data_IF_575921420817
#
_entry.id   IF_575921420817
#
_cell.length_a   1.000
_cell.length_b   1.000
_cell.length_c   1.000
_cell.angle_alpha   90.00
_cell.angle_beta   90.00
_cell.angle_gamma   90.00
#
_symmetry.space_group_name_H-M   'P 1'
#
loop_
_entity.id
_entity.type
_entity.pdbx_description
1 polymer ?
#
# COMPACT_ATOMS: atom_id res chain seq x y z
N UNK A 1 9.45 35.40 -2.59
CA UNK A 1 10.03 33.96 -3.58
C UNK A 1 9.78 32.73 -2.07
N UNK A 2 8.67 31.84 -1.57
CA UNK A 2 9.27 30.97 -0.65
C UNK A 2 10.39 30.71 -0.36
N UNK A 3 11.12 30.31 1.26
CA UNK A 3 12.33 29.71 1.35
C UNK A 3 12.18 28.43 1.31
N UNK A 4 13.14 27.83 0.47
CA UNK A 4 13.28 26.29 -0.19
C UNK A 4 13.20 25.84 0.77
N UNK A 5 12.21 24.77 1.52
CA UNK A 5 11.85 24.19 2.54
C UNK A 5 13.37 22.78 2.03
N UNK A 6 13.84 22.20 3.48
CA UNK A 6 15.23 21.39 3.38
C UNK A 6 14.44 19.85 4.46
N UNK A 7 14.91 18.71 4.42
CA UNK A 7 14.54 17.82 4.92
C UNK A 7 14.60 18.37 6.54
N UNK A 8 15.48 19.04 6.80
CA UNK A 8 15.75 18.92 8.25
C UNK A 8 14.02 19.92 9.00
N UNK A 9 13.55 20.25 8.17
CA UNK A 9 12.22 21.43 8.32
C UNK A 9 11.13 20.28 8.13
N UNK A 10 11.24 18.99 7.65
CA UNK A 10 10.08 18.10 7.68
C UNK A 10 10.04 17.41 8.69
N UNK A 11 8.71 17.74 9.85
CA UNK A 11 9.06 16.66 11.04
C UNK A 11 8.72 15.13 10.66
N UNK A 12 8.89 14.35 11.69
CA UNK A 12 8.58 13.20 11.59
C UNK A 12 7.39 13.33 12.05
N UNK A 13 6.26 12.08 11.81
CA UNK A 13 5.13 11.90 12.09
C UNK A 13 4.70 12.30 13.38
N UNK A 14 5.45 11.48 14.24
CA UNK A 14 5.16 11.39 16.04
C UNK A 14 5.07 9.82 16.50
N UNK A 15 4.24 9.59 17.17
CA UNK A 15 4.32 8.37 17.92
C UNK A 15 3.03 7.65 17.34
N UNK A 16 3.17 6.51 16.82
CA UNK A 16 2.25 5.90 16.99
C UNK A 16 0.88 5.32 18.28
N UNK A 17 -0.34 5.56 17.96
CA UNK A 17 -0.90 5.41 18.90
C UNK A 17 -0.96 3.82 20.08
N UNK A 18 -1.22 4.35 21.19
CA UNK A 18 -0.60 3.10 22.11
C UNK A 18 -1.21 1.95 21.90
N UNK A 19 -2.72 1.02 21.60
CA UNK A 19 -2.90 0.85 20.56
C UNK A 19 -1.92 -0.49 19.68
N UNK A 20 -1.62 0.53 18.82
CA UNK A 20 -0.87 -0.21 17.72
C UNK A 20 0.09 -0.63 18.42
N UNK A 21 1.01 0.15 19.38
CA UNK A 21 2.27 -0.43 20.13
C UNK A 21 1.76 -1.29 20.69
N UNK A 22 0.67 -1.50 21.13
CA UNK A 22 0.47 -3.00 22.03
C UNK A 22 0.23 -4.23 21.14
N UNK A 23 -0.46 -3.75 19.64
CA UNK A 23 -0.69 -4.72 18.63
C UNK A 23 0.59 -5.49 18.13
N UNK A 24 1.25 -4.93 18.02
CA UNK A 24 2.85 -5.10 17.53
C UNK A 24 3.22 -5.79 18.60
N UNK A 25 3.38 -6.13 20.02
CA UNK A 25 3.86 -6.72 20.96
C UNK A 25 3.20 -8.33 20.85
N UNK A 26 2.45 -8.26 20.01
CA UNK A 26 1.24 -9.21 19.77
C UNK A 26 1.12 -10.55 18.31
N UNK A 27 1.49 -9.66 17.34
CA UNK A 27 1.29 -9.99 16.35
C UNK A 27 2.03 -9.87 15.13
N UNK A 28 3.04 -9.73 15.22
CA UNK A 28 4.26 -9.23 14.44
C UNK A 28 4.55 -9.74 13.30
N UNK A 29 4.27 -11.09 13.37
CA UNK A 29 5.33 -12.44 12.24
C UNK A 29 4.01 -12.77 11.60
N UNK A 30 3.98 -12.23 10.55
CA UNK A 30 2.65 -12.63 8.87
C UNK A 30 2.43 -14.20 9.25
N UNK A 31 1.31 -15.00 9.77
CA UNK A 31 1.05 -16.58 9.93
C UNK A 31 2.00 -17.33 9.38
N UNK A 32 1.79 -17.40 7.85
CA UNK A 32 2.67 -17.99 7.18
C UNK A 32 4.07 -17.75 6.66
N UNK A 33 4.82 -16.61 7.52
CA UNK A 33 6.30 -16.12 6.86
C UNK A 33 6.97 -17.18 7.89
N UNK A 34 8.08 -17.52 6.57
CA UNK A 34 9.08 -18.37 6.64
C UNK A 34 10.78 -17.64 6.15
N UNK A 35 11.44 -17.67 7.31
CA UNK A 35 12.64 -17.10 7.16
C UNK A 35 13.67 -18.63 6.82
N UNK A 36 14.41 -18.73 5.50
CA UNK A 36 15.15 -20.29 5.57
C UNK A 36 13.94 -21.15 5.67
N UNK A 37 12.92 -21.41 5.25
CA UNK A 37 12.08 -22.35 5.10
C UNK A 37 11.83 -22.32 6.83
N UNK A 38 11.92 -21.88 8.19
CA UNK A 38 11.47 -21.61 9.32
C UNK A 38 10.62 -20.56 9.71
N UNK A 39 9.97 -20.75 10.84
CA UNK A 39 9.24 -19.45 11.57
C UNK A 39 10.50 -18.80 11.91
N UNK A 40 10.71 -17.17 12.25
CA UNK A 40 11.41 -17.01 12.71
C UNK A 40 11.24 -16.90 13.75
N UNK A 41 12.58 -16.12 14.90
CA UNK A 41 12.16 -15.56 15.89
C UNK A 41 11.71 -13.96 16.11
N UNK A 42 11.19 -13.65 16.69
CA UNK A 42 10.71 -12.34 16.68
C UNK A 42 12.25 -11.34 16.60
N UNK A 43 13.24 -11.94 17.05
CA UNK A 43 14.24 -10.81 17.55
C UNK A 43 15.02 -10.92 15.62
N UNK A 44 14.50 -12.29 15.12
CA UNK A 44 15.05 -12.60 13.87
C UNK A 44 13.86 -11.44 12.66
N UNK A 45 12.95 -11.15 13.02
CA UNK A 45 11.74 -10.60 12.22
C UNK A 45 12.10 -9.32 12.01
N UNK A 46 12.22 -8.81 13.41
CA UNK A 46 12.78 -7.32 13.40
C UNK A 46 13.71 -7.01 12.88
N UNK A 47 14.88 -7.59 12.52
CA UNK A 47 16.14 -7.63 11.85
C UNK A 47 15.59 -7.31 10.02
N UNK A 48 14.81 -8.42 10.01
CA UNK A 48 14.35 -8.23 8.93
C UNK A 48 13.56 -7.32 8.48
N UNK A 49 12.46 -6.63 9.35
CA UNK A 49 12.31 -5.34 9.41
C UNK A 49 12.61 -4.53 9.14
N UNK A 50 13.88 -4.20 9.83
CA UNK A 50 14.88 -3.04 9.81
C UNK A 50 15.72 -3.03 8.79
N UNK A 51 16.02 -4.18 8.21
CA UNK A 51 17.10 -4.60 6.86
C UNK A 51 16.01 -3.61 5.96
N UNK A 52 14.43 -4.00 5.65
CA UNK A 52 13.62 -3.48 4.51
C UNK A 52 13.47 -2.42 4.80
N UNK A 53 13.34 -1.21 5.92
CA UNK A 53 13.41 -0.23 6.03
C UNK A 53 14.37 0.97 5.47
N UNK A 54 15.80 0.04 5.61
CA UNK A 54 16.95 0.69 5.44
C UNK A 54 17.09 0.30 3.96
N UNK A 55 16.13 -0.69 2.77
CA UNK A 55 16.41 -0.72 1.85
C UNK A 55 15.64 0.07 1.24
N UNK A 56 14.11 0.55 1.48
CA UNK A 56 13.38 1.86 1.63
C UNK A 56 13.70 3.12 1.57
N UNK A 57 15.09 3.40 2.56
CA UNK A 57 15.73 4.23 3.20
C UNK A 57 16.88 4.44 2.41
N UNK A 58 17.17 3.77 1.53
CA UNK A 58 18.43 3.82 0.31
C UNK A 58 17.56 4.32 -1.09
N UNK A 59 16.20 4.01 -1.22
CA UNK A 59 15.55 4.34 -3.13
C UNK A 59 14.48 4.68 -2.75
N UNK A 60 13.88 5.45 -2.03
CA UNK A 60 12.64 6.40 -1.30
C UNK A 60 12.69 6.87 -0.79
N UNK A 61 12.39 6.76 0.78
CA UNK A 61 12.16 7.50 1.77
C UNK A 61 13.00 7.58 2.82
N UNK A 62 13.80 8.32 3.89
CA UNK A 62 15.00 8.25 4.94
C UNK A 62 13.96 7.51 5.96
N UNK A 63 14.69 6.81 7.05
CA UNK A 63 14.46 6.53 8.39
C UNK A 63 14.60 8.14 9.28
N UNK A 64 13.58 7.97 10.38
CA UNK A 64 13.68 8.60 11.40
C UNK A 64 14.86 8.52 12.51
N UNK A 65 15.80 8.52 12.71
CA UNK A 65 16.50 8.40 13.78
C UNK A 65 16.36 9.20 14.99
N UNK A 66 15.95 8.63 15.88
CA UNK A 66 15.03 9.42 16.90
C UNK A 66 16.47 9.44 17.82
N UNK A 67 17.75 9.26 17.91
CA UNK A 67 19.06 9.49 18.79
C UNK A 67 19.01 10.79 18.32
N UNK A 68 20.05 10.85 16.98
CA UNK A 68 19.85 12.05 16.17
C UNK A 68 18.77 12.98 16.08
N UNK A 69 17.80 12.99 16.43
CA UNK A 69 16.38 13.50 15.84
C UNK A 69 17.03 14.10 14.29
N UNK A 70 17.27 13.14 13.31
CA UNK A 70 17.10 13.45 11.93
C UNK A 70 17.14 12.50 11.32
N UNK A 71 17.01 12.70 9.80
CA UNK A 71 16.40 11.88 8.59
C UNK A 71 17.52 11.54 7.88
N UNK A 72 17.91 9.70 7.98
CA UNK A 72 18.89 9.32 7.58
C UNK A 72 18.82 8.49 6.34
N UNK A 73 19.90 7.79 5.08
CA UNK A 73 19.71 6.88 4.94
C UNK A 73 19.82 7.75 3.43
N UNK A 74 20.47 7.57 2.15
CA UNK A 74 20.34 7.62 0.89
C UNK A 74 18.78 9.12 0.16
N UNK A 75 17.91 8.28 0.90
CA UNK A 75 16.72 8.88 0.15
C UNK A 75 16.54 10.23 0.67
N UNK A 76 17.34 10.94 1.91
CA UNK A 76 17.28 11.84 2.50
C UNK A 76 17.18 13.14 1.25
N UNK A 77 18.35 13.00 0.83
CA UNK A 77 18.77 14.16 -0.56
C UNK A 77 17.69 14.59 -1.46
N UNK A 78 16.72 13.73 -1.29
CA UNK A 78 15.58 14.41 -2.79
C UNK A 78 14.74 13.92 -1.55
N UNK A 79 14.23 13.66 -0.75
CA UNK A 79 12.76 13.49 0.21
C UNK A 79 11.74 14.83 -0.30
N UNK A 80 12.54 15.51 0.01
CA UNK A 80 11.60 17.01 -0.13
C UNK A 80 11.43 16.88 -1.68
N UNK A 81 12.32 16.92 -2.86
CA UNK A 81 11.85 16.93 -4.07
C UNK A 81 10.92 16.03 -4.59
N UNK A 82 10.78 14.43 -3.85
CA UNK A 82 9.81 13.43 -3.79
C UNK A 82 8.47 13.88 -3.69
N UNK A 83 8.45 14.88 -2.48
CA UNK A 83 6.93 15.24 -1.34
C UNK A 83 6.96 16.48 -2.63
N UNK A 84 7.15 16.66 -2.79
CA UNK A 84 6.66 18.24 -4.07
C UNK A 84 5.93 16.95 -5.00
N UNK A 85 6.64 16.23 -5.97
CA UNK A 85 6.47 16.06 -6.55
C UNK A 85 4.98 15.23 -6.49
N UNK A 86 5.07 14.56 -5.36
CA UNK A 86 3.80 13.45 -4.63
C UNK A 86 2.39 14.34 -4.64
N UNK A 87 2.87 15.93 -3.69
CA UNK A 87 1.53 16.51 -3.59
C UNK A 87 1.20 17.14 -5.04
N UNK A 88 1.81 17.24 -6.14
CA UNK A 88 1.42 17.67 -7.46
C UNK A 88 1.05 16.63 -7.89
N UNK A 89 1.64 15.04 -7.83
CA UNK A 89 0.34 14.40 -8.66
C UNK A 89 -0.63 14.04 -7.79
N UNK A 90 -0.88 14.59 -6.61
CA UNK A 90 -1.61 14.19 -6.25
C UNK A 90 -2.94 14.79 -6.53
N UNK A 91 -3.02 15.99 -6.60
CA UNK A 91 -3.52 17.28 -7.19
C UNK A 91 -4.49 16.69 -8.25
N UNK A 92 -3.51 16.14 -9.21
CA UNK A 92 -4.32 15.43 -10.68
C UNK A 92 -5.15 14.11 -10.41
N UNK A 93 -5.06 13.50 -9.38
CA UNK A 93 -5.16 12.31 -8.92
C UNK A 93 -6.79 12.26 -8.17
N UNK A 94 -6.75 13.48 -7.42
CA UNK A 94 -7.96 13.79 -6.70
C UNK A 94 -9.30 13.19 -7.61
N UNK A 95 -9.83 13.79 -8.71
CA UNK A 95 -10.90 13.77 -9.22
C UNK A 95 -10.96 12.24 -9.46
N UNK A 96 -10.12 11.12 -9.71
CA UNK A 96 -10.59 9.67 -9.75
C UNK A 96 -11.22 9.45 -8.32
N UNK A 97 -11.20 9.80 -7.28
CA UNK A 97 -11.92 9.38 -6.38
C UNK A 97 -13.67 9.47 -6.70
N UNK A 98 -14.30 10.54 -7.31
CA UNK A 98 -15.59 10.37 -7.82
C UNK A 98 -15.54 9.85 -8.85
N UNK A 99 -14.51 9.40 -9.85
CA UNK A 99 -14.86 8.02 -10.65
C UNK A 99 -15.14 6.94 -10.49
N UNK A 100 -15.86 5.70 -11.53
CA UNK A 100 -16.21 5.18 -10.77
C UNK A 100 -15.61 3.79 -11.26
N UNK A 101 -15.32 2.77 -10.56
CA UNK A 101 -14.45 1.69 -10.77
C UNK A 101 -14.75 1.18 -11.60
N UNK A 102 -13.75 0.61 -12.48
CA UNK A 102 -13.35 -0.69 -13.42
C UNK A 102 -13.49 -1.77 -12.94
N UNK A 103 -15.28 -2.21 -13.45
CA UNK A 103 -16.16 -3.30 -13.27
C UNK A 103 -16.61 -3.91 -14.20
N UNK A 104 -17.07 -5.36 -14.16
CA UNK A 104 -17.75 -6.01 -15.54
C UNK A 104 -19.24 -5.13 -15.33
N UNK A 105 -19.43 -4.88 -14.71
CA UNK A 105 -20.79 -3.89 -15.24
C UNK A 105 -21.10 -3.09 -13.62
N UNK A 106 -21.15 -1.02 -13.66
CA UNK A 106 -21.31 -0.51 -12.90
C UNK A 106 -22.06 -0.83 -11.68
N UNK A 107 -21.08 -0.49 -10.18
CA UNK A 107 -22.08 0.10 -9.31
C UNK A 107 -20.95 0.28 -8.31
N UNK A 108 -20.79 1.79 -7.99
CA UNK A 108 -19.65 2.37 -7.40
C UNK A 108 -18.80 3.08 -7.63
N UNK A 109 -18.42 4.52 -7.01
CA UNK A 109 -17.38 5.21 -7.28
C UNK A 109 -15.97 4.65 -6.05
N UNK A 110 -15.01 5.46 -6.94
CA UNK A 110 -13.83 4.70 -5.50
C UNK A 110 -14.29 5.31 -4.34
N UNK A 111 -14.67 6.78 -4.08
CA UNK A 111 -14.98 7.45 -2.64
C UNK A 111 -16.11 6.21 -1.94
N UNK A 112 -17.09 5.43 -2.57
CA UNK A 112 -18.11 4.36 -2.11
C UNK A 112 -16.83 3.24 -1.53
N UNK A 113 -16.06 3.01 -2.10
CA UNK A 113 -14.94 1.99 -1.57
C UNK A 113 -14.02 2.25 -0.40
N UNK A 114 -13.61 3.43 -0.60
CA UNK A 114 -12.81 4.31 0.57
C UNK A 114 -13.47 3.78 1.58
N UNK A 115 -15.03 4.98 1.66
CA UNK A 115 -15.27 4.76 2.58
C UNK A 115 -16.10 3.26 3.59
N UNK A 116 -15.86 2.62 2.40
CA UNK A 116 -16.74 0.96 2.87
C UNK A 116 -15.24 0.44 3.73
N UNK A 117 -14.24 0.34 2.86
CA UNK A 117 -12.63 -0.16 3.73
C UNK A 117 -12.22 0.50 4.88
N UNK A 118 -12.65 1.98 4.85
CA UNK A 118 -11.79 2.60 6.36
C UNK A 118 -13.26 2.20 7.09
N UNK A 119 -14.42 1.53 7.14
CA UNK A 119 -14.64 1.63 7.93
C UNK A 119 -15.95 2.90 8.68
N UNK A 120 -16.68 3.10 7.50
CA UNK A 120 -17.71 4.02 7.68
C UNK A 120 -18.86 3.50 7.32
N UNK A 121 -18.75 2.58 6.23
CA UNK A 121 -20.07 2.55 5.84
C UNK A 121 -20.89 1.19 6.86
N UNK A 122 -21.61 1.14 7.66
CA UNK A 122 -22.63 0.48 8.01
C UNK A 122 -23.84 -0.40 7.65
N UNK A 123 -23.41 -1.45 7.39
CA UNK A 123 -24.32 -2.41 6.70
C UNK A 123 -25.82 -1.97 7.46
N UNK A 124 -26.79 -1.25 6.86
CA UNK A 124 -28.46 -0.89 7.52
C UNK A 124 -28.81 -2.34 8.26
N UNK A 125 -29.11 -3.62 7.64
CA UNK A 125 -29.18 -4.50 7.98
C UNK A 125 -28.35 -5.73 8.81
N UNK A 126 -27.47 -5.50 8.85
CA UNK A 126 -26.62 -6.26 10.36
C UNK A 126 -26.15 -5.67 10.97
N UNK A 127 -26.12 -3.71 11.44
CA UNK A 127 -25.56 -2.98 12.24
C UNK A 127 -24.15 -3.31 12.37
N UNK A 128 -23.40 -3.89 11.60
CA UNK A 128 -21.84 -3.64 11.68
C UNK A 128 -21.10 -2.84 9.78
N UNK A 129 -20.01 -2.82 10.40
CA UNK A 129 -18.96 -2.26 9.35
C UNK A 129 -19.00 -3.32 7.82
N UNK A 130 -19.00 -2.94 6.85
CA UNK A 130 -18.52 -4.12 5.67
C UNK A 130 -17.23 -4.18 5.80
N UNK A 131 -16.72 -5.70 6.07
CA UNK A 131 -15.51 -5.83 5.78
C UNK A 131 -14.82 -6.34 4.97
N UNK A 132 -13.38 -5.17 4.99
CA UNK A 132 -12.46 -5.73 3.71
C UNK A 132 -12.67 -6.88 3.00
N UNK A 133 -13.00 -6.37 1.71
CA UNK A 133 -13.37 -7.85 0.80
C UNK A 133 -14.89 -8.14 0.10
N UNK A 134 -15.47 -7.71 0.76
CA UNK A 134 -17.10 -8.36 0.63
C UNK A 134 -17.62 -7.06 -0.37
N UNK A 135 -17.17 -5.96 -0.83
CA UNK A 135 -17.30 -5.17 -1.49
C UNK A 135 -17.42 -6.40 -3.11
N UNK A 136 -16.01 -6.99 -3.29
CA UNK A 136 -15.51 -7.55 -4.42
C UNK A 136 -16.85 -8.06 -5.39
N UNK A 137 -17.64 -8.61 -4.90
CA UNK A 137 -19.34 -8.35 -5.55
C UNK A 137 -19.74 -7.43 -6.87
N UNK A 138 -19.17 -6.34 -6.58
CA UNK A 138 -19.34 -5.25 -7.14
C UNK A 138 -18.39 -5.11 -8.58
N UNK A 139 -17.73 -5.42 -8.83
CA UNK A 139 -16.27 -6.08 -9.53
C UNK A 139 -16.63 -6.48 -10.51
N UNK A 140 -17.09 -7.88 -10.06
CA UNK A 140 -17.98 -9.01 -10.62
C UNK A 140 -19.04 -9.67 -10.30
N UNK A 141 -20.33 -8.87 -10.67
CA UNK A 141 -21.29 -9.42 -10.53
C UNK A 141 -21.72 -10.67 -11.03
N UNK A 142 -20.89 -11.19 -11.90
CA UNK A 142 -21.72 -12.78 -12.77
C UNK A 142 -20.77 -13.80 -12.32
N UNK A 143 -20.06 -13.50 -11.18
CA UNK A 143 -19.18 -14.35 -10.65
C UNK A 143 -20.24 -15.03 -9.59
N UNK A 144 -20.06 -16.86 -9.76
CA UNK A 144 -21.43 -17.49 -9.08
C UNK A 144 -21.10 -17.50 -7.24
N UNK A 145 -22.51 -17.17 -6.59
CA UNK A 145 -22.64 -17.02 -5.62
C UNK A 145 -21.40 -17.53 -4.29
N UNK A 146 -21.45 -18.89 -4.76
CA UNK A 146 -20.33 -19.76 -4.09
C UNK A 146 -18.88 -19.54 -4.08
N UNK A 147 -18.33 -19.03 -5.80
CA UNK A 147 -17.40 -18.97 -6.32
C UNK A 147 -16.92 -16.89 -5.33
N UNK A 148 -17.85 -16.19 -5.08
CA UNK A 148 -17.84 -14.85 -4.61
C UNK A 148 -17.52 -14.84 -3.12
N UNK A 149 -18.47 -15.89 -2.67
CA UNK A 149 -18.37 -16.22 -0.96
C UNK A 149 -16.53 -16.60 -0.61
N UNK A 150 -16.37 -17.78 -1.70
CA UNK A 150 -14.99 -18.22 -1.43
C UNK A 150 -13.89 -17.09 -1.10
N UNK A 151 -14.05 -16.43 -2.90
CA UNK A 151 -13.44 -15.35 -2.73
C UNK A 151 -13.37 -14.40 -1.94
N UNK A 152 -14.15 -13.52 -1.03
CA UNK A 152 -14.57 -12.90 0.00
C UNK A 152 -13.86 -13.26 1.00
N UNK A 153 -14.27 -14.49 1.35
CA UNK A 153 -13.86 -15.05 3.08
C UNK A 153 -12.30 -15.27 2.70
N UNK A 154 -11.76 -15.72 1.84
CA UNK A 154 -10.30 -15.99 1.81
C UNK A 154 -9.63 -14.89 1.91
N UNK A 155 -10.23 -13.72 0.89
CA UNK A 155 -9.44 -12.55 1.09
C UNK A 155 -9.41 -11.75 2.55
N UNK A 156 -10.39 -11.59 3.31
CA UNK A 156 -10.92 -10.91 4.33
C UNK A 156 -10.14 -11.23 5.15
N UNK A 157 -10.37 -13.26 5.50
CA UNK A 157 -9.93 -13.76 6.48
C UNK A 157 -8.40 -14.25 6.44
N UNK A 158 -8.17 -15.00 5.53
CA UNK A 158 -6.71 -15.64 5.14
C UNK A 158 -5.97 -14.87 4.96
N UNK A 159 -6.11 -13.89 3.79
CA UNK A 159 -5.15 -12.96 2.89
C UNK A 159 -4.84 -11.91 4.05
N UNK A 160 -5.99 -10.94 4.20
CA UNK A 160 -5.43 -9.90 5.28
C UNK A 160 -4.49 -10.43 6.06
N UNK A 161 -4.75 -11.98 7.00
CA UNK A 161 -4.14 -11.84 8.09
C UNK A 161 -2.63 -12.28 7.79
N UNK A 162 -2.41 -13.07 6.47
CA UNK A 162 -0.95 -13.00 5.73
C UNK A 162 -0.02 -11.97 6.00
N UNK A 163 -0.80 -10.17 5.86
CA UNK A 163 0.45 -9.32 5.78
C UNK A 163 0.98 -9.07 7.25
N UNK A 164 0.28 -9.46 8.30
CA UNK A 164 0.48 -9.12 9.58
C UNK A 164 0.97 -8.06 9.89
N UNK A 165 1.47 -7.09 11.12
CA UNK A 165 1.92 -6.22 11.43
C UNK A 165 2.87 -5.31 10.66
N UNK A 166 3.36 -5.97 9.29
CA UNK A 166 4.96 -5.38 8.77
C UNK A 166 4.55 -3.89 8.77
N UNK A 167 3.31 -3.61 8.40
CA UNK A 167 3.39 -2.14 7.86
C UNK A 167 3.27 -1.24 9.10
N UNK A 168 2.81 -1.59 10.57
CA UNK A 168 3.06 -0.36 11.59
C UNK A 168 4.64 -0.59 11.65
N UNK A 169 5.19 -1.90 11.67
CA UNK A 169 6.71 -2.29 11.92
C UNK A 169 7.62 -1.33 11.72
N UNK A 170 7.20 -1.46 9.83
CA UNK A 170 8.10 -0.12 9.14
C UNK A 170 7.52 1.22 9.42
N UNK A 171 6.27 1.23 9.32
CA UNK A 171 6.33 2.72 10.18
C UNK A 171 6.46 3.66 11.12
N UNK A 172 7.30 2.84 12.10
CA UNK A 172 8.17 3.31 13.04
C UNK A 172 9.43 3.64 13.03
N UNK A 173 10.07 3.54 11.67
CA UNK A 173 11.37 3.89 11.42
C UNK A 173 11.33 5.09 10.45
N UNK A 174 10.17 4.86 9.62
CA UNK A 174 10.10 5.30 8.23
C UNK A 174 9.41 6.38 8.56
N UNK A 175 8.58 7.26 9.66
CA UNK A 175 7.64 7.88 10.34
C UNK A 175 7.06 9.39 9.60
N UNK A 176 7.12 8.62 7.98
CA UNK A 176 6.60 9.50 6.70
C UNK A 176 5.57 10.49 7.33
N UNK A 177 5.42 11.93 7.18
CA UNK A 177 4.49 12.59 7.60
C UNK A 177 2.99 12.51 6.03
N UNK A 178 1.83 12.63 6.81
CA UNK A 178 1.01 12.77 6.09
C UNK A 178 1.12 14.24 5.29
N UNK A 179 0.52 13.90 4.06
CA UNK A 179 0.58 14.67 2.73
C UNK A 179 -0.60 15.81 3.34
N UNK A 180 -1.47 16.34 4.03
CA UNK A 180 -2.02 17.08 4.68
C UNK A 180 -1.19 17.96 5.40
N UNK A 181 -0.25 17.54 6.26
CA UNK A 181 0.69 17.70 6.97
C UNK A 181 1.63 18.90 6.57
N UNK A 182 2.23 18.14 5.37
CA UNK A 182 3.27 18.61 4.88
C UNK A 182 2.91 19.77 3.48
N UNK A 183 1.48 19.36 3.24
CA UNK A 183 0.91 20.64 2.12
C UNK A 183 0.48 22.06 3.47
N UNK A 184 0.21 21.99 4.25
CA UNK A 184 -0.06 22.79 5.37
C UNK A 184 1.22 23.82 5.71
N UNK A 185 3.03 23.09 5.61
CA UNK A 185 4.35 23.14 5.60
C UNK A 185 4.51 24.14 4.57
N UNK A 186 3.81 23.72 3.30
CA UNK A 186 4.43 23.45 2.03
C UNK A 186 3.80 25.40 1.50
N UNK A 187 2.54 25.65 2.74
CA UNK A 187 1.35 26.77 2.28
C UNK A 187 1.10 26.59 1.15
N UNK A 188 0.73 25.13 1.21
CA UNK A 188 -0.74 24.85 -0.08
C UNK A 188 -1.74 25.46 0.04
N UNK A 189 -2.29 26.30 0.00
CA UNK A 189 -3.80 26.65 0.08
C UNK A 189 -4.82 26.43 -0.81
N UNK A 190 -5.09 24.97 -0.68
CA UNK A 190 -6.38 24.07 -1.78
C UNK A 190 -5.83 23.26 -1.48
N UNK A 191 -4.86 22.05 -0.67
CA UNK A 191 -4.31 20.85 -0.45
C UNK A 191 -6.04 20.09 0.11
N UNK A 192 -6.60 19.11 -0.30
CA UNK A 192 -7.90 18.55 0.00
C UNK A 192 -7.29 16.93 0.28
N UNK A 193 -8.39 16.48 1.53
CA UNK A 193 -8.04 15.32 1.71
C UNK A 193 -9.31 14.84 3.00
N UNK A 194 -9.32 13.74 2.11
CA UNK A 194 -10.53 12.84 3.24
C UNK A 194 -10.06 12.28 4.03
N UNK A 195 -11.14 12.46 5.28
CA UNK A 195 -10.96 11.83 6.63
C UNK A 195 -10.90 10.45 6.57
N UNK A 196 -9.74 9.90 7.22
CA UNK A 196 -10.16 8.43 7.53
C UNK A 196 -9.37 8.19 8.99
N UNK A 197 -10.46 7.20 9.12
CA UNK A 197 -10.18 6.48 10.13
C UNK A 197 -9.03 5.93 10.83
N UNK A 198 -8.66 4.87 9.59
CA UNK A 198 -7.61 3.96 9.46
C UNK A 198 -6.15 4.96 9.71
N UNK A 199 -6.51 6.19 9.11
CA UNK A 199 -4.71 7.20 8.79
C UNK A 199 -4.56 7.80 9.99
N UNK A 200 -4.52 7.25 11.43
CA UNK A 200 -4.07 7.58 12.28
C UNK A 200 -2.45 7.70 12.56
N UNK A 201 -1.71 7.05 11.49
CA UNK A 201 0.27 6.69 11.62
C UNK A 201 0.60 7.36 10.73
N UNK A 202 1.72 7.52 10.65
CA UNK A 202 3.11 7.92 9.57
C UNK A 202 2.36 7.36 8.23
N UNK A 203 2.57 8.10 7.10
CA UNK A 203 2.01 7.48 5.82
C UNK A 203 2.76 6.55 4.87
N UNK A 204 3.74 6.38 5.67
CA UNK A 204 4.68 5.18 4.67
C UNK A 204 5.05 4.12 5.46
N UNK A 205 4.96 2.80 5.66
CA UNK A 205 3.99 2.58 3.87
C UNK A 205 2.67 2.38 4.18
N UNK A 206 2.01 2.58 2.95
CA UNK A 206 0.12 2.31 3.03
C UNK A 206 0.18 0.76 3.37
N UNK A 207 -0.69 0.45 4.80
CA UNK A 207 -1.31 -0.32 4.98
C UNK A 207 -2.29 -1.17 4.44
N UNK A 208 -3.68 -0.76 4.14
CA UNK A 208 -4.50 -0.99 2.69
C UNK A 208 -3.93 -1.73 1.53
N UNK A 209 -2.90 -0.73 1.40
CA UNK A 209 -2.14 -0.82 -0.55
C UNK A 209 -1.48 -2.40 0.05
N UNK A 210 -0.43 -2.50 1.07
CA UNK A 210 0.17 -3.70 1.44
C UNK A 210 -0.71 -4.91 1.35
N UNK A 211 -1.65 -5.06 2.39
CA UNK A 211 -2.92 -5.46 2.97
C UNK A 211 -3.28 -6.08 1.33
N UNK A 212 -3.88 -5.52 0.71
CA UNK A 212 -4.92 -5.72 -0.33
C UNK A 212 -3.63 -6.56 -1.61
N UNK A 213 -2.21 -6.06 -1.51
CA UNK A 213 -1.32 -6.45 -2.47
C UNK A 213 -1.11 -8.33 -2.16
N UNK A 214 -1.10 -8.10 -0.84
CA UNK A 214 -0.77 -9.93 -0.20
C UNK A 214 -1.98 -10.58 -0.20
N UNK A 215 -3.20 -10.06 0.17
CA UNK A 215 -4.16 -10.45 0.32
C UNK A 215 -5.05 -11.36 -1.05
N UNK A 216 -4.65 -10.16 -2.01
CA UNK A 216 -4.83 -10.38 -3.42
C UNK A 216 -4.36 -11.52 -4.22
N UNK A 217 -2.94 -11.63 -4.21
CA UNK A 217 -1.98 -13.03 -4.15
C UNK A 217 -2.38 -13.72 -3.37
N UNK A 218 -2.37 -14.17 -2.24
CA UNK A 218 -3.31 -15.07 -1.57
C UNK A 218 -4.45 -15.94 -1.85
N UNK A 219 -5.51 -14.71 -2.44
CA UNK A 219 -6.39 -15.19 -2.61
C UNK A 219 -6.58 -15.56 -3.95
N UNK A 220 -5.85 -15.17 -5.15
CA UNK A 220 -5.87 -15.55 -6.19
C UNK A 220 -5.26 -16.68 -6.18
N UNK A 221 -4.15 -16.90 -5.63
CA UNK A 221 -3.31 -18.36 -5.45
C UNK A 221 -4.21 -19.37 -5.40
N UNK A 222 -5.40 -19.39 -4.36
CA UNK A 222 -6.32 -20.30 -3.73
C UNK A 222 -7.39 -20.84 -4.54
N UNK A 223 -7.86 -19.27 -5.13
CA UNK A 223 -9.14 -19.20 -6.02
C UNK A 223 -9.29 -19.17 -7.22
N UNK A 224 -7.87 -19.29 -7.93
CA UNK A 224 -7.62 -19.04 -9.61
C UNK A 224 -8.91 -20.33 -10.29
N UNK A 225 -8.77 -21.28 -9.86
CA UNK A 225 -9.75 -22.32 -10.47
C UNK A 225 -10.97 -21.96 -10.41
N UNK A 226 -11.98 -21.23 -9.08
CA UNK A 226 -12.99 -20.61 -9.04
C UNK A 226 -13.14 -18.81 -9.64
N UNK A 227 -12.31 -18.50 -10.02
CA UNK A 227 -12.30 -17.27 -10.82
C UNK A 227 -12.19 -17.29 -12.85
N UNK A 228 -13.75 -17.83 -13.08
CA UNK A 228 -13.22 -18.33 -14.44
C UNK A 228 -13.23 -17.12 -15.67
N UNK A 229 -12.55 -17.38 -16.63
CA UNK A 229 -12.49 -16.11 -17.81
C UNK A 229 -11.59 -14.94 -17.09
N UNK A 230 -12.12 -14.03 -17.36
CA UNK A 230 -12.08 -12.59 -17.29
C UNK A 230 -12.05 -12.03 -15.70
N UNK A 231 -12.58 -13.15 -14.82
CA UNK A 231 -12.62 -12.51 -13.88
C UNK A 231 -11.40 -12.83 -12.68
N UNK A 232 -10.39 -13.24 -13.60
CA UNK A 232 -8.93 -12.76 -12.86
C UNK A 232 -8.99 -11.12 -12.87
N UNK A 233 -9.11 -10.77 -13.97
CA UNK A 233 -8.60 -9.28 -14.12
C UNK A 233 -9.34 -8.41 -13.56
N UNK A 234 -10.93 -8.46 -13.11
CA UNK A 234 -11.60 -7.62 -11.94
C UNK A 234 -10.72 -7.66 -10.79
N UNK A 235 -10.34 -9.59 -10.55
CA UNK A 235 -9.58 -9.68 -8.97
C UNK A 235 -8.12 -8.85 -8.61
N UNK A 236 -7.41 -8.71 -9.77
CA UNK A 236 -6.53 -7.84 -10.18
C UNK A 236 -6.50 -5.90 -10.06
N UNK A 237 -7.33 -5.97 -10.70
CA UNK A 237 -7.80 -4.40 -10.89
C UNK A 237 -8.57 -3.82 -8.87
N UNK A 238 -9.16 -5.04 -8.57
CA UNK A 238 -9.95 -4.85 -6.84
C UNK A 238 -8.62 -5.14 -6.23
N UNK A 239 -7.74 -5.79 -6.54
CA UNK A 239 -6.39 -5.39 -5.76
C UNK A 239 -5.68 -4.41 -5.48
N UNK A 240 -5.27 -3.71 -6.70
CA UNK A 240 -4.16 -2.15 -6.81
C UNK A 240 -5.42 -1.12 -6.37
N UNK A 241 -6.42 -0.94 -6.73
CA UNK A 241 -7.68 -0.09 -6.12
C UNK A 241 -7.63 -0.12 -4.70
N UNK A 242 -7.40 -0.97 -3.88
CA UNK A 242 -7.27 -0.49 -2.41
C UNK A 242 -6.32 0.51 -2.01
N UNK A 243 -5.35 0.27 -3.09
CA UNK A 243 -4.23 1.17 -2.75
C UNK A 243 -4.13 2.91 -3.39
N UNK A 244 -4.88 2.54 -4.64
CA UNK A 244 -4.92 3.45 -5.42
C UNK A 244 -5.98 4.50 -4.48
N UNK A 245 -7.16 3.92 -4.21
CA UNK A 245 -8.16 4.65 -3.25
C UNK A 245 -7.70 5.81 -2.24
N UNK A 246 -6.39 5.48 -1.37
CA UNK A 246 -6.23 6.44 -0.30
C UNK A 246 -4.90 7.90 -1.09
N UNK A 247 -4.61 7.39 -2.35
CA UNK A 247 -3.58 8.48 -2.95
C UNK A 247 -5.13 9.07 -3.21
N UNK A 248 -6.12 8.94 -4.15
CA UNK A 248 -7.40 10.28 -4.46
C UNK A 248 -8.03 10.54 -3.53
N UNK A 249 -7.59 9.65 -1.89
CA UNK A 249 -8.06 10.11 -0.85
C UNK A 249 -7.39 11.22 -0.08
N UNK A 250 -6.55 11.60 -1.03
CA UNK A 250 -5.06 12.36 -0.38
C UNK A 250 -4.41 11.93 0.92
N UNK A 251 -4.80 10.75 1.20
CA UNK A 251 -4.57 10.20 2.74
C UNK A 251 -2.85 9.33 2.31
N UNK A 252 -2.28 9.22 1.44
CA UNK A 252 -1.30 8.78 1.02
C UNK A 252 -0.68 9.34 -0.01
N UNK A 253 0.61 9.27 -0.02
CA UNK A 253 1.39 9.81 -1.30
C UNK A 253 1.68 8.78 -2.64
N UNK A 254 1.55 8.76 -3.67
CA UNK A 254 1.81 8.10 -4.67
C UNK A 254 2.81 7.29 -4.77
N UNK A 255 3.92 7.70 -4.30
CA UNK A 255 5.63 6.98 -3.79
C UNK A 255 5.09 5.53 -2.81
N UNK A 256 3.67 6.18 -1.37
CA UNK A 256 3.56 4.99 -0.31
C UNK A 256 3.66 3.91 -1.20
N UNK A 257 2.55 3.77 -2.13
CA UNK A 257 2.05 2.62 -3.07
C UNK A 257 3.23 2.12 -4.14
N UNK A 258 4.30 2.53 -4.14
CA UNK A 258 5.31 2.24 -4.49
C UNK A 258 6.41 1.14 -3.28
N UNK A 259 6.38 1.96 -2.34
CA UNK A 259 6.75 1.37 -1.42
C UNK A 259 6.19 -0.26 -0.65
N UNK A 260 4.65 -0.32 -1.00
CA UNK A 260 4.00 -0.98 -0.20
C UNK A 260 3.81 -2.42 -1.31
N UNK A 261 4.03 -1.60 -2.60
CA UNK A 261 4.37 -2.78 -3.65
C UNK A 261 5.15 -3.67 -3.70
N UNK A 262 6.60 -2.55 -3.68
CA UNK A 262 7.62 -3.42 -3.29
C UNK A 262 7.74 -4.54 -1.82
N UNK A 263 7.27 -3.73 -1.08
CA UNK A 263 7.57 -4.68 0.31
C UNK A 263 6.18 -5.92 0.21
N UNK A 264 5.19 -6.12 -0.66
CA UNK A 264 3.97 -7.01 -1.10
C UNK A 264 4.82 -8.20 -1.69
N UNK A 265 6.00 -7.61 -3.20
CA UNK A 265 6.68 -8.23 -3.74
C UNK A 265 7.98 -8.75 -2.94
N UNK A 266 8.17 -8.25 -2.26
CA UNK A 266 9.60 -8.87 -1.04
C UNK A 266 8.91 -10.14 -0.04
N UNK A 267 8.04 -9.46 0.20
CA UNK A 267 6.88 -10.55 1.67
C UNK A 267 6.68 -12.16 0.41
N UNK A 268 6.17 -12.17 -0.54
CA UNK A 268 5.88 -12.95 -1.58
C UNK A 268 6.84 -13.95 -1.31
N UNK A 269 8.08 -14.02 -1.43
CA UNK A 269 9.24 -14.91 -1.16
C UNK A 269 9.25 -15.43 -0.26
N UNK A 270 8.71 -15.20 1.37
CA UNK A 270 8.84 -15.58 2.25
C UNK A 270 7.30 -16.40 2.93
N UNK A 271 6.44 -15.68 2.02
CA UNK A 271 4.61 -16.57 2.41
C UNK A 271 4.30 -17.27 1.89
N UNK A 272 4.49 -17.14 0.15
CA UNK A 272 4.00 -18.45 -0.63
C UNK A 272 4.89 -19.50 -1.08
N UNK A 273 6.04 -19.22 -0.64
CA UNK A 273 7.16 -20.60 -1.13
C UNK A 273 6.99 -20.76 -2.32
N UNK A 274 7.28 -22.00 -2.64
CA UNK A 274 6.93 -22.53 -4.27
C UNK A 274 6.43 -21.76 -5.10
N UNK A 275 5.08 -21.17 -5.02
CA UNK A 275 4.29 -20.39 -5.50
C UNK A 275 4.87 -18.62 -5.70
N UNK A 276 5.70 -18.27 -5.20
CA UNK A 276 6.33 -17.04 -4.66
C UNK A 276 6.60 -16.20 -6.32
N UNK A 277 7.08 -17.01 -7.40
CA UNK A 277 7.07 -16.40 -8.65
C UNK A 277 5.69 -16.01 -9.34
N UNK A 278 4.18 -17.10 -9.10
CA UNK A 278 3.56 -17.20 -9.41
C UNK A 278 2.71 -15.69 -9.06
N UNK A 279 2.79 -15.57 -7.39
CA UNK A 279 2.26 -14.30 -6.60
C UNK A 279 2.69 -12.77 -7.37
N UNK A 280 4.10 -13.06 -7.26
CA UNK A 280 4.76 -12.13 -7.86
C UNK A 280 4.37 -11.33 -9.15
N UNK A 281 3.87 -12.61 -10.57
CA UNK A 281 3.62 -12.34 -11.91
C UNK A 281 2.51 -11.62 -11.66
N UNK A 282 1.15 -12.26 -10.80
CA UNK A 282 -0.01 -11.62 -10.97
C UNK A 282 -0.23 -10.47 -10.11
N UNK A 283 0.90 -10.18 -8.78
CA UNK A 283 0.20 -8.28 -8.26
C UNK A 283 1.52 -7.88 -9.95
N UNK A 284 2.58 -8.04 -10.22
CA UNK A 284 3.28 -7.22 -11.12
C UNK A 284 2.31 -7.14 -12.36
N UNK A 285 1.74 -7.76 -13.03
CA UNK A 285 1.31 -7.61 -14.00
C UNK A 285 -0.34 -6.62 -13.88
N UNK A 286 -1.12 -7.02 -12.05
CA UNK A 286 -1.90 -5.78 -11.50
C UNK A 286 -1.59 -3.85 -11.72
N UNK A 287 -0.56 -4.59 -10.95
CA UNK A 287 0.13 -3.17 -10.76
C UNK A 287 0.66 -2.21 -11.91
N UNK A 288 0.93 -2.91 -13.33
CA UNK A 288 1.63 -2.16 -14.42
C UNK A 288 -0.02 -2.45 -15.48
N UNK A 289 -0.85 -2.94 -15.56
CA UNK A 289 -1.86 -2.78 -16.41
C UNK A 289 -2.97 -2.14 -15.29
N UNK A 290 -3.06 -2.26 -14.48
CA UNK A 290 -4.39 -1.68 -13.55
C UNK A 290 -4.57 -0.68 -12.56
N UNK A 291 -2.91 -0.39 -11.99
CA UNK A 291 -3.09 0.75 -10.99
C UNK A 291 -2.96 2.14 -12.01
N UNK A 292 -4.09 2.94 -11.81
CA UNK A 292 -4.33 4.19 -11.90
C UNK A 292 -2.88 5.18 -11.74
N UNK A 293 -2.78 4.88 -10.11
CA UNK A 293 -1.66 5.75 -9.69
C UNK A 293 -0.32 4.86 -10.61
N UNK A 294 -0.06 3.97 -10.57
CA UNK A 294 1.49 3.64 -10.62
C UNK A 294 1.21 4.10 -12.26
N UNK A 295 0.09 4.35 -13.09
CA UNK A 295 0.11 5.01 -14.63
C UNK A 295 0.56 6.74 -14.60
N UNK A 296 -0.23 6.72 -13.54
CA UNK A 296 0.40 8.69 -13.66
C UNK A 296 1.70 8.72 -12.58
N UNK A 297 2.39 7.95 -11.95
CA UNK A 297 3.70 7.95 -11.94
C UNK A 297 4.82 7.28 -12.67
N UNK A 298 4.34 6.73 -13.79
CA UNK A 298 5.11 6.10 -14.76
C UNK A 298 5.36 7.20 -15.46
N UNK A 299 3.80 8.05 -15.61
CA UNK A 299 3.91 9.03 -17.06
C UNK A 299 4.78 10.50 -16.06
N UNK A 300 4.64 10.80 -15.30
CA UNK A 300 5.56 11.92 -14.24
C UNK A 300 6.81 11.35 -14.66
N UNK A 301 7.39 9.99 -14.41
CA UNK A 301 8.94 9.43 -14.60
C UNK A 301 9.13 9.98 -16.06
N UNK A 302 8.43 10.12 -17.04
CA UNK A 302 8.66 9.98 -18.51
C UNK A 302 8.60 11.25 -18.73
N UNK A 303 7.96 12.32 -18.53
CA UNK A 303 7.90 13.53 -18.69
C UNK A 303 8.79 14.24 -18.08
N UNK A 304 9.50 13.88 -17.38
CA UNK A 304 10.98 14.71 -16.70
C UNK A 304 12.69 13.72 -16.39
N UNK A 305 13.49 14.22 -17.51
CA UNK A 305 14.81 13.26 -17.31
C UNK A 305 15.17 12.95 -15.62
N UNK A 306 14.94 13.56 -15.09
CA UNK A 306 15.44 14.00 -13.57
C UNK A 306 14.11 13.45 -12.70
N UNK A 307 13.25 12.91 -12.41
CA UNK A 307 11.84 13.13 -12.14
C UNK A 307 12.26 11.85 -11.02
N UNK A 308 11.70 12.48 -9.91
CA UNK A 308 12.16 11.59 -8.37
C UNK A 308 11.72 10.04 -8.26
N UNK A 309 10.72 9.84 -9.33
CA UNK A 309 10.43 8.51 -9.24
C UNK A 309 11.53 7.33 -10.10
N UNK A 310 12.36 7.82 -11.06
CA UNK A 310 12.82 6.92 -12.13
C UNK A 310 13.48 5.88 -11.20
N UNK A 311 14.36 6.46 -9.56
CA UNK A 311 15.01 5.44 -9.22
C UNK A 311 13.83 4.18 -8.30
N UNK A 312 13.24 4.83 -7.98
CA UNK A 312 11.50 3.85 -7.37
C UNK A 312 11.48 3.26 -8.27
N UNK A 313 11.33 3.73 -9.44
CA UNK A 313 10.47 2.40 -10.27
C UNK A 313 11.05 1.61 -10.52
N UNK A 314 12.57 2.22 -11.22
CA UNK A 314 13.40 0.45 -11.58
C UNK A 314 13.73 -0.25 -10.39
N UNK A 315 13.80 0.05 -9.14
CA UNK A 315 13.73 -0.67 -8.24
C UNK A 315 12.26 -1.09 -8.11
N UNK A 316 11.49 -0.64 -7.82
CA UNK A 316 10.38 -1.77 -7.61
C UNK A 316 10.03 -2.81 -8.77
N UNK A 317 10.66 -2.32 -10.42
CA UNK A 317 10.48 -3.32 -10.84
C UNK A 317 11.46 -4.52 -10.97
N UNK A 318 12.81 -4.36 -10.67
CA UNK A 318 13.92 -5.17 -10.14
C UNK A 318 13.34 -6.64 -9.08
N UNK A 319 12.64 -5.55 -8.30
CA UNK A 319 12.20 -6.63 -6.96
C UNK A 319 11.25 -7.23 -7.70
N UNK A 320 10.42 -7.32 -8.66
CA UNK A 320 9.24 -7.75 -9.45
C UNK A 320 10.30 -8.94 -10.09
N UNK A 321 11.06 -8.71 -10.93
CA UNK A 321 11.70 -9.76 -11.57
C UNK A 321 12.66 -10.61 -10.95
N UNK A 322 13.06 -10.14 -9.45
CA UNK A 322 14.20 -10.93 -8.78
C UNK A 322 13.84 -12.20 -8.35
N UNK A 323 14.79 -12.71 -8.27
CA UNK A 323 14.00 -14.53 -7.93
C UNK A 323 13.74 -14.71 -6.41
N UNK A 324 12.74 -15.18 -5.96
CA UNK A 324 12.29 -15.17 -4.33
C UNK A 324 13.03 -15.31 -4.19
N UNK A 325 13.49 -14.97 -3.01
CA UNK A 325 14.74 -15.43 -1.87
C UNK A 325 13.81 -16.44 -1.26
N UNK A 326 14.87 -17.81 -1.23
CA UNK A 326 14.44 -19.44 -0.50
C UNK A 326 15.51 -18.86 0.67
#
# INVERSE_FOLDING_TARGET
MAASITISQLPPYGFLNRKWMEDLKKDLIPPDFLLQGRRPTAEQFRAWVADLAREIARNLWPIWDRQSESWVGDAAKWAVELTQADLELLDSLRARLETRIDARRLNGTHQEFFEEEDGFVIDPTECRFRRVGESYGKYDHKLPARALDKVRTTFARDGIAASGEVDLALKQYLQRPRAYQVAALFGRHGYSYEWAKTAVSPSLVSGHCLDASIAGCYTYLKCKNVLPGDAAQYWAQFTVDMGDRRVFAGVHYPADNISSWFCALRIAGYIFRGRAREAKNFLWDAIQQRSAVYAAITTAAQAEPFSPYSGPLKWLADEARAKPGV
#
